data_IF_850282741065
#
_entry.id   IF_850282741065
#
_cell.length_a   1.000
_cell.length_b   1.000
_cell.length_c   1.000
_cell.angle_alpha   90.00
_cell.angle_beta   90.00
_cell.angle_gamma   90.00
#
_symmetry.space_group_name_H-M   'P 1'
#
loop_
_entity.id
_entity.type
_entity.pdbx_description
1 polymer ?
#
# COMPACT_ATOMS: atom_id res chain seq x y z
N UNK A 1 -6.59 11.36 -18.80
CA UNK A 1 -5.04 11.31 -19.36
C UNK A 1 -4.29 10.22 -19.69
N UNK A 2 -4.13 10.13 -20.52
CA UNK A 2 -3.18 8.13 -20.84
C UNK A 2 -2.32 8.26 -20.57
N UNK A 3 -1.74 7.57 -19.73
CA UNK A 3 -0.21 6.87 -19.33
C UNK A 3 0.69 6.12 -20.47
N UNK A 4 1.54 6.59 -20.64
CA UNK A 4 2.32 5.30 -21.09
C UNK A 4 3.65 5.23 -20.38
N UNK A 5 4.05 3.78 -20.38
CA UNK A 5 4.16 3.07 -19.35
C UNK A 5 6.05 2.61 -20.11
N UNK A 6 6.05 2.21 -21.51
CA UNK A 6 7.13 1.97 -22.20
C UNK A 6 8.30 2.59 -22.14
N UNK A 7 9.26 1.26 -21.57
CA UNK A 7 10.86 1.71 -21.07
C UNK A 7 10.95 2.86 -19.96
N UNK A 8 10.14 3.01 -19.21
CA UNK A 8 9.87 3.54 -18.19
C UNK A 8 10.51 2.91 -17.01
N UNK A 9 11.10 3.30 -16.24
CA UNK A 9 11.28 2.81 -14.45
C UNK A 9 10.23 3.46 -13.56
N UNK A 10 10.28 2.90 -11.94
CA UNK A 10 9.16 3.58 -11.24
C UNK A 10 9.47 5.00 -10.71
N UNK A 11 10.81 5.65 -10.74
CA UNK A 11 11.03 7.05 -10.19
C UNK A 11 10.87 7.72 -11.65
N UNK A 12 11.09 7.23 -12.44
CA UNK A 12 10.83 8.25 -14.05
C UNK A 12 10.10 8.13 -14.14
N UNK A 13 8.79 7.31 -14.05
CA UNK A 13 7.38 6.73 -14.31
C UNK A 13 6.61 8.07 -13.34
N UNK A 14 6.65 7.78 -12.26
CA UNK A 14 6.21 8.91 -10.99
C UNK A 14 6.33 9.99 -11.27
N UNK A 15 7.96 10.61 -11.87
CA UNK A 15 8.55 11.93 -11.85
C UNK A 15 7.52 12.62 -13.22
N UNK A 16 7.39 12.09 -14.56
CA UNK A 16 6.92 12.37 -15.45
C UNK A 16 5.40 12.27 -14.98
N UNK A 17 4.49 11.57 -14.22
CA UNK A 17 3.09 11.85 -14.57
C UNK A 17 2.94 12.31 -12.87
N UNK A 18 3.58 12.75 -12.35
CA UNK A 18 3.79 13.48 -10.46
C UNK A 18 2.08 14.29 -11.07
N UNK A 19 1.84 15.44 -11.50
CA UNK A 19 1.00 15.56 -11.42
C UNK A 19 -0.85 15.11 -12.03
N UNK A 20 -0.60 14.37 -12.62
CA UNK A 20 -1.55 13.22 -13.42
C UNK A 20 -2.10 12.11 -12.11
N UNK A 21 -1.16 11.91 -11.41
CA UNK A 21 -1.35 10.98 -9.50
C UNK A 21 -1.72 11.79 -9.14
N UNK A 22 -1.60 12.98 -8.88
CA UNK A 22 -2.06 14.19 -8.08
C UNK A 22 -3.57 14.33 -8.34
N UNK A 23 -4.01 14.91 -9.48
CA UNK A 23 -5.46 14.68 -10.07
C UNK A 23 -6.24 13.06 -9.80
N UNK A 24 -5.53 11.92 -10.05
CA UNK A 24 -6.41 10.52 -9.59
C UNK A 24 -6.15 10.78 -8.35
N UNK A 25 -5.48 11.06 -7.47
CA UNK A 25 -5.45 11.10 -5.67
C UNK A 25 -6.44 12.30 -5.37
N UNK A 26 -6.78 13.25 -5.87
CA UNK A 26 -7.81 14.36 -5.83
C UNK A 26 -9.00 14.09 -6.30
N UNK A 27 -9.64 13.26 -7.65
CA UNK A 27 -10.50 12.61 -7.91
C UNK A 27 -10.91 11.24 -7.13
N UNK A 28 -9.86 10.91 -6.37
CA UNK A 28 -10.47 9.53 -5.38
C UNK A 28 -10.89 9.73 -3.93
N UNK A 29 -10.08 10.54 -3.54
CA UNK A 29 -10.15 11.74 -1.97
C UNK A 29 -11.96 12.09 -2.25
N UNK A 30 -12.41 12.96 -3.69
CA UNK A 30 -13.64 13.83 -3.76
C UNK A 30 -14.82 12.47 -3.27
N UNK A 31 -14.47 11.07 -4.14
CA UNK A 31 -15.34 10.25 -4.26
C UNK A 31 -15.72 9.58 -2.99
N UNK A 32 -13.71 9.29 -2.69
CA UNK A 32 -14.42 8.42 -0.91
C UNK A 32 -14.49 9.31 0.25
N UNK A 33 -14.54 10.61 0.38
CA UNK A 33 -15.03 11.60 1.13
C UNK A 33 -16.43 11.83 1.49
N UNK A 34 -17.10 11.50 0.22
CA UNK A 34 -18.07 11.64 0.60
C UNK A 34 -18.91 10.24 1.11
N UNK A 35 -18.72 9.26 0.61
CA UNK A 35 -18.84 7.67 1.11
C UNK A 35 -17.99 8.04 2.85
N UNK A 36 -17.36 8.55 3.54
CA UNK A 36 -16.85 7.87 4.72
C UNK A 36 -16.71 9.64 5.82
N UNK A 37 -17.37 10.60 4.96
CA UNK A 37 -17.63 11.85 5.73
C UNK A 37 -16.22 12.37 6.66
N UNK A 38 -16.86 12.33 7.67
CA UNK A 38 -16.21 13.48 8.44
C UNK A 38 -14.73 12.83 9.43
N UNK A 39 -15.22 11.16 9.34
CA UNK A 39 -13.45 10.44 9.98
C UNK A 39 -12.68 10.53 8.39
N UNK A 40 -12.95 10.59 7.17
CA UNK A 40 -12.34 10.42 6.18
C UNK A 40 -10.75 10.81 6.35
N UNK A 41 -9.63 9.72 5.75
CA UNK A 41 -8.22 10.20 5.83
C UNK A 41 -8.17 9.85 4.72
N UNK A 42 -7.44 11.25 3.70
CA UNK A 42 -6.65 10.85 2.18
C UNK A 42 -6.19 10.28 1.95
N UNK A 43 -5.94 9.94 0.96
CA UNK A 43 -4.82 8.92 0.14
C UNK A 43 -4.23 10.42 0.01
N UNK A 44 -2.70 10.01 0.01
CA UNK A 44 -1.77 11.20 -0.09
C UNK A 44 -0.49 11.09 -1.26
N UNK A 45 0.21 11.58 -1.44
CA UNK A 45 1.11 10.85 -2.18
C UNK A 45 2.06 10.79 -1.92
N UNK A 46 2.47 10.30 -0.70
CA UNK A 46 3.59 9.51 -0.06
C UNK A 46 2.82 8.07 0.06
N UNK A 47 1.06 8.10 0.16
CA UNK A 47 0.87 6.80 -0.04
C UNK A 47 1.30 6.06 -1.07
N UNK A 48 0.42 6.83 -2.28
CA UNK A 48 0.89 6.60 -3.98
C UNK A 48 2.40 6.15 -4.39
N UNK A 49 3.51 6.65 -3.61
CA UNK A 49 4.40 6.95 -4.34
C UNK A 49 5.53 5.55 -3.18
N UNK A 50 5.15 5.30 -1.93
CA UNK A 50 5.85 4.30 -1.25
C UNK A 50 5.29 3.12 -2.10
N UNK A 51 3.70 2.76 -1.59
CA UNK A 51 3.14 1.55 -2.02
C UNK A 51 3.52 1.33 -3.83
N UNK A 52 3.79 2.28 -4.96
CA UNK A 52 4.07 2.17 -5.77
C UNK A 52 5.51 1.29 -6.15
N UNK A 53 6.20 2.29 -5.33
CA UNK A 53 7.54 1.71 -5.29
C UNK A 53 7.67 0.23 -4.85
N UNK A 54 6.95 -0.22 -3.82
CA UNK A 54 6.52 -1.71 -3.19
C UNK A 54 6.17 -2.51 -3.77
N UNK A 55 5.37 -1.93 -4.62
CA UNK A 55 4.20 -3.26 -5.33
C UNK A 55 4.85 -3.65 -7.02
N UNK A 56 5.21 -2.23 -7.54
CA UNK A 56 4.98 -2.01 -9.23
C UNK A 56 6.09 -3.05 -10.06
N UNK A 57 5.21 -3.84 -10.53
CA UNK A 57 5.89 -5.14 -11.73
C UNK A 57 6.83 -4.45 -12.54
N UNK A 58 7.99 -5.25 -12.43
CA UNK A 58 9.25 -4.91 -13.47
C UNK A 58 9.41 -5.81 -14.33
N UNK A 59 9.79 -5.68 -15.56
CA UNK A 59 10.74 -6.40 -16.48
C UNK A 59 12.19 -6.99 -15.94
N UNK A 60 12.68 -7.84 -16.34
CA UNK A 60 13.97 -8.48 -16.03
C UNK A 60 14.89 -7.41 -16.01
N UNK A 61 14.86 -5.87 -17.18
CA UNK A 61 16.00 -4.82 -17.43
C UNK A 61 15.36 -3.59 -16.31
N UNK A 62 14.64 -3.84 -15.10
CA UNK A 62 14.24 -3.12 -14.45
C UNK A 62 13.07 -1.35 -14.63
N UNK A 63 12.10 -2.10 -15.90
CA UNK A 63 11.13 -1.01 -17.08
C UNK A 63 10.38 -1.87 -16.18
N UNK A 64 9.08 -0.63 -16.20
CA UNK A 64 7.37 -0.99 -15.95
C UNK A 64 6.79 -1.96 -16.69
N UNK A 65 5.80 -2.72 -16.15
CA UNK A 65 5.16 -3.58 -17.05
C UNK A 65 3.75 -3.61 -17.22
N UNK A 66 3.16 -3.59 -17.77
CA UNK A 66 1.74 -3.13 -17.98
C UNK A 66 1.07 -4.16 -17.42
N UNK A 67 1.40 -5.53 -18.05
CA UNK A 67 1.08 -6.62 -18.19
C UNK A 67 1.39 -7.59 -16.59
N UNK A 68 1.99 -6.91 -15.82
CA UNK A 68 3.13 -7.92 -14.71
C UNK A 68 2.47 -9.43 -14.52
N UNK A 69 2.66 -10.26 -14.53
CA UNK A 69 1.63 -11.49 -13.70
C UNK A 69 2.83 -11.31 -12.29
N UNK A 70 1.71 -10.97 -11.05
CA UNK A 70 2.43 -11.08 -10.05
C UNK A 70 2.17 -12.58 -9.02
N UNK A 71 2.67 -12.51 -8.52
CA UNK A 71 2.70 -14.13 -7.84
C UNK A 71 1.55 -15.02 -7.20
N UNK A 72 0.82 -13.74 -6.88
CA UNK A 72 -0.56 -14.66 -6.58
C UNK A 72 -1.81 -15.06 -7.73
N UNK A 73 -1.01 -14.33 -8.44
CA UNK A 73 -1.97 -14.71 -9.99
C UNK A 73 -2.71 -13.08 -10.29
N UNK A 74 -2.56 -11.78 -9.90
CA UNK A 74 -2.74 -10.77 -9.97
C UNK A 74 -2.08 -10.42 -11.65
N UNK A 75 -3.11 -9.14 -12.22
CA UNK A 75 -2.23 -8.80 -13.70
C UNK A 75 -2.05 -7.58 -13.10
N UNK A 76 -1.03 -6.54 -13.77
CA UNK A 76 -1.22 -5.21 -13.80
C UNK A 76 0.18 -4.94 -13.53
N UNK A 77 0.11 -2.98 -13.52
CA UNK A 77 1.20 -2.75 -13.32
C UNK A 77 1.37 -2.68 -11.64
N UNK A 78 0.36 -2.53 -10.67
CA UNK A 78 0.20 -3.03 -9.30
C UNK A 78 -0.61 -3.94 -9.34
N UNK A 79 -0.74 -4.79 -8.04
CA UNK A 79 -1.23 -5.92 -7.91
C UNK A 79 -2.56 -5.54 -7.30
N UNK A 80 -4.17 -5.61 -7.36
CA UNK A 80 -5.02 -5.70 -6.92
C UNK A 80 -5.55 -6.52 -6.32
N UNK A 81 -5.54 -7.03 -5.19
CA UNK A 81 -6.16 -8.05 -3.80
C UNK A 81 -7.24 -8.69 -4.83
N UNK A 82 -7.25 -10.54 -4.47
CA UNK A 82 -8.33 -11.18 -4.86
C UNK A 82 -9.71 -11.21 -4.73
N UNK A 83 -9.59 -9.91 -3.12
CA UNK A 83 -11.04 -9.58 -2.85
C UNK A 83 -11.32 -8.43 -3.49
N UNK A 84 -10.97 -7.67 -4.46
CA UNK A 84 -10.73 -6.55 -4.87
C UNK A 84 -12.36 -5.76 -4.64
N UNK A 85 -13.37 -6.76 -5.27
CA UNK A 85 -14.88 -5.99 -5.19
C UNK A 85 -15.33 -5.81 -3.88
N UNK A 86 -14.39 -6.46 -2.82
CA UNK A 86 -14.98 -6.17 -1.37
C UNK A 86 -14.52 -4.65 -0.97
N UNK A 87 -13.19 -4.36 -1.43
CA UNK A 87 -12.95 -3.07 -1.09
C UNK A 87 -13.08 -2.03 -2.04
N UNK A 88 -13.38 -2.02 -3.11
CA UNK A 88 -13.92 -1.14 -3.88
C UNK A 88 -15.25 -1.17 -4.02
N UNK A 89 -16.18 -2.13 -4.43
CA UNK A 89 -17.35 -2.25 -5.17
C UNK A 89 -17.32 -3.54 -5.80
N UNK A 90 -18.63 -3.90 -6.85
CA UNK A 90 -19.23 -4.71 -7.48
C UNK A 90 -18.93 -4.63 -9.00
N UNK A 91 -18.50 -3.13 -8.51
CA UNK A 91 -17.75 -2.68 -10.34
C UNK A 91 -16.41 -2.60 -10.51
N UNK A 92 -15.40 -3.33 -9.38
CA UNK A 92 -14.25 -3.38 -9.47
C UNK A 92 -14.24 -4.82 -10.52
N UNK A 93 -12.66 -4.14 -11.52
CA UNK A 93 -11.97 -5.11 -12.01
C UNK A 93 -11.95 -6.53 -11.65
N UNK A 94 -11.87 -7.75 -12.82
CA UNK A 94 -11.12 -8.80 -11.84
C UNK A 94 -9.70 -8.75 -11.86
N UNK A 95 -9.08 -8.65 -11.02
CA UNK A 95 -7.71 -8.99 -10.31
C UNK A 95 -6.62 -9.33 -11.64
N UNK A 96 -7.03 -10.70 -11.84
CA UNK A 96 -6.50 -11.65 -12.60
C UNK A 96 -6.83 -11.57 -14.17
N UNK A 97 -7.26 -10.61 -14.88
CA UNK A 97 -7.23 -10.34 -15.77
C UNK A 97 -6.39 -8.82 -16.27
N UNK A 98 -5.34 -8.98 -17.47
CA UNK A 98 -5.03 -7.75 -17.98
C UNK A 98 -6.07 -6.20 -18.01
N UNK A 99 -5.77 -5.55 -17.60
CA UNK A 99 -6.01 -4.41 -17.46
C UNK A 99 -5.71 -3.00 -18.06
N UNK A 100 -6.27 -1.85 -18.71
CA UNK A 100 -5.27 -0.78 -18.69
C UNK A 100 -4.66 -0.37 -17.50
N UNK A 101 -3.46 0.71 -17.97
CA UNK A 101 -2.43 0.94 -17.22
C UNK A 101 -3.77 2.14 -15.91
N UNK A 102 -4.40 2.89 -16.62
CA UNK A 102 -5.32 3.77 -16.13
C UNK A 102 -6.49 3.07 -14.72
N UNK A 103 -7.18 1.62 -15.62
CA UNK A 103 -7.81 1.57 -14.45
C UNK A 103 -6.65 0.76 -13.52
N UNK A 104 -5.65 0.12 -13.55
CA UNK A 104 -5.29 -0.65 -12.45
C UNK A 104 -4.69 0.82 -11.53
N UNK A 105 -4.24 2.04 -12.13
CA UNK A 105 -4.28 3.03 -11.12
C UNK A 105 -5.23 3.22 -10.52
N UNK A 106 -6.21 3.90 -11.15
CA UNK A 106 -7.21 4.65 -10.35
C UNK A 106 -7.83 3.20 -9.23
N UNK A 107 -7.85 2.08 -9.45
CA UNK A 107 -8.54 1.13 -8.71
C UNK A 107 -7.59 0.85 -7.31
N UNK A 108 -6.06 0.45 -7.89
CA UNK A 108 -5.35 0.83 -6.91
C UNK A 108 -5.32 2.04 -5.71
N UNK A 109 -5.44 2.85 -6.64
CA UNK A 109 -5.55 4.41 -5.66
C UNK A 109 -6.78 4.15 -4.35
N UNK A 110 -7.97 3.62 -5.40
CA UNK A 110 -9.42 3.82 -4.27
C UNK A 110 -9.37 2.28 -3.21
N UNK A 111 -8.51 1.77 -3.54
CA UNK A 111 -8.22 0.45 -2.90
C UNK A 111 -7.50 1.00 -1.43
N UNK A 112 -6.24 1.91 -1.75
CA UNK A 112 -5.83 2.58 -0.81
C UNK A 112 -6.24 3.39 0.09
N UNK A 113 -7.64 4.01 -0.40
CA UNK A 113 -8.26 5.30 0.74
C UNK A 113 -9.29 3.83 1.40
N UNK A 114 -9.69 3.34 0.58
CA UNK A 114 -10.84 2.07 1.37
C UNK A 114 -9.48 1.42 2.02
N UNK A 115 -8.56 1.24 2.71
CA UNK A 115 -7.87 0.46 3.42
C UNK A 115 -7.49 1.40 4.28
N UNK A 116 -7.92 2.21 4.30
CA UNK A 116 -7.28 3.65 5.40
C UNK A 116 -8.70 4.04 6.30
N UNK A 117 -9.82 3.68 5.62
CA UNK A 117 -11.06 4.22 5.94
C UNK A 117 -11.94 3.16 5.97
N UNK A 118 -12.03 2.29 5.87
CA UNK A 118 -13.00 0.89 5.49
C UNK A 118 -12.84 0.44 6.98
N UNK A 119 -14.14 0.53 7.66
CA UNK A 119 -14.39 -0.75 9.18
C UNK A 119 -14.42 -2.03 8.43
N UNK A 120 -13.11 -2.79 8.61
CA UNK A 120 -13.42 -4.54 8.03
C UNK A 120 -13.54 -5.26 9.47
N UNK A 121 -12.76 -4.89 10.58
CA UNK A 121 -13.81 -5.48 11.50
C UNK A 121 -13.25 -5.14 13.27
N UNK A 122 -13.36 -5.14 13.75
CA UNK A 122 -13.36 -4.50 15.59
C UNK A 122 -12.65 -6.00 16.21
N UNK A 123 -11.54 -5.86 17.27
CA UNK A 123 -10.69 -6.88 17.59
C UNK A 123 -10.33 -6.14 18.72
N UNK A 124 -10.91 -6.90 20.62
CA UNK A 124 -10.58 -5.99 21.55
C UNK A 124 -10.34 -3.98 21.46
N UNK A 125 -11.63 -3.90 21.01
CA UNK A 125 -11.92 -2.38 20.98
C UNK A 125 -11.18 -1.72 19.66
N UNK A 126 -10.56 -2.37 18.74
CA UNK A 126 -9.68 -1.80 18.33
C UNK A 126 -10.47 -1.55 16.53
N UNK A 127 -10.31 -1.17 16.11
CA UNK A 127 -11.15 -0.80 14.48
C UNK A 127 -9.43 -0.96 13.59
N UNK A 128 -9.84 -2.80 13.40
CA UNK A 128 -8.91 -3.74 12.56
C UNK A 128 -8.29 -2.91 11.46
N UNK A 129 -6.82 -1.93 10.82
CA UNK A 129 -6.49 -1.53 10.35
C UNK A 129 -6.53 -0.14 10.13
N UNK A 130 -7.91 0.27 10.09
CA UNK A 130 -8.22 1.37 10.60
C UNK A 130 -7.87 2.48 11.45
N UNK A 131 -8.09 1.66 13.20
CA UNK A 131 -7.36 2.72 13.66
C UNK A 131 -5.84 2.98 13.76
N UNK A 132 -5.29 1.86 12.98
CA UNK A 132 -3.92 2.83 13.04
C UNK A 132 -3.17 3.71 12.57
N UNK A 133 -4.16 4.17 11.45
CA UNK A 133 -4.11 5.40 10.85
C UNK A 133 -4.01 6.49 11.75
N UNK A 134 -4.93 6.22 13.01
CA UNK A 134 -5.62 6.92 13.60
C UNK A 134 -5.17 7.40 15.03
N UNK A 135 -3.82 6.54 15.03
CA UNK A 135 -3.07 6.45 16.04
C UNK A 135 -2.13 7.69 16.22
N UNK A 136 -2.07 8.39 17.76
CA UNK A 136 -1.30 8.88 18.39
C UNK A 136 0.65 8.91 17.77
N UNK A 137 0.93 10.13 16.84
CA UNK A 137 1.76 10.08 16.49
C UNK A 137 2.42 9.21 15.16
N UNK A 138 1.01 8.64 14.48
CA UNK A 138 0.50 8.32 12.95
C UNK A 138 -0.23 9.32 12.48
N UNK A 139 -1.41 9.51 13.35
CA UNK A 139 -2.45 10.22 12.05
C UNK A 139 -2.37 11.87 11.81
N UNK A 140 -1.07 12.30 11.89
CA UNK A 140 -0.89 13.73 11.53
C UNK A 140 0.64 13.68 10.31
N UNK A 141 1.12 12.70 10.03
CA UNK A 141 2.37 12.24 9.49
C UNK A 141 1.95 11.11 8.06
N UNK A 142 2.10 11.43 6.98
CA UNK A 142 1.40 11.45 5.91
C UNK A 142 2.60 9.89 5.42
N UNK A 143 4.10 10.32 5.99
CA UNK A 143 5.02 9.69 5.34
C UNK A 143 5.06 8.38 6.29
N UNK A 144 4.40 8.44 7.54
CA UNK A 144 3.98 7.02 8.57
C UNK A 144 2.75 6.59 8.31
N UNK A 145 1.37 7.20 8.00
CA UNK A 145 0.70 6.74 7.54
C UNK A 145 0.86 5.76 6.43
N UNK A 146 1.65 6.04 5.23
CA UNK A 146 2.57 5.51 4.16
C UNK A 146 2.96 4.20 4.24
N UNK A 147 3.95 4.50 5.63
CA UNK A 147 4.48 3.14 6.31
C UNK A 147 3.63 2.01 6.65
N UNK A 148 2.64 2.47 7.31
CA UNK A 148 1.46 1.57 7.96
C UNK A 148 0.71 0.97 6.83
N UNK A 149 0.08 1.31 5.64
CA UNK A 149 -0.90 0.90 4.50
C UNK A 149 0.54 -0.08 3.91
N UNK A 150 1.68 0.46 3.53
CA UNK A 150 2.54 -0.56 2.96
C UNK A 150 2.60 -2.14 4.18
N UNK A 151 2.65 -1.88 5.52
CA UNK A 151 2.44 -2.61 6.42
C UNK A 151 0.90 -3.58 6.30
N UNK A 152 0.32 -2.80 5.80
CA UNK A 152 -1.62 -3.69 6.14
C UNK A 152 -1.26 -4.58 4.48
N UNK A 153 -0.92 -3.31 3.56
CA UNK A 153 -0.67 -4.22 1.86
C UNK A 153 0.00 -6.21 2.11
N UNK A 154 1.15 -5.94 2.83
CA UNK A 154 1.85 -6.59 3.09
C UNK A 154 1.52 -7.94 4.30
N UNK A 155 0.72 -7.69 4.39
CA UNK A 155 0.25 -8.68 5.41
C UNK A 155 0.72 -8.55 6.95
N UNK A 156 1.06 -7.52 7.07
CA UNK A 156 1.58 -7.96 8.60
C UNK A 156 0.44 -7.45 9.75
N UNK A 157 -0.50 -6.99 9.58
CA UNK A 157 -1.31 -6.93 10.23
C UNK A 157 -2.58 -8.52 10.15
N UNK A 158 -2.13 -9.56 9.53
CA UNK A 158 -2.65 -10.57 9.28
C UNK A 158 -2.29 -11.82 10.27
N UNK A 159 -3.25 -12.02 10.66
CA UNK A 159 -3.25 -13.27 12.21
C UNK A 159 -2.74 -14.66 11.22
N UNK A 160 -2.77 -15.01 10.47
CA UNK A 160 -2.70 -16.06 9.59
C UNK A 160 -0.83 -15.87 9.01
N UNK A 161 -0.63 -14.61 9.05
CA UNK A 161 1.29 -14.63 8.71
C UNK A 161 1.68 -14.28 9.85
N UNK A 162 1.21 -15.34 10.87
CA UNK A 162 2.29 -15.39 12.17
C UNK A 162 2.31 -16.71 12.34
N UNK A 163 3.40 -17.56 12.92
CA UNK A 163 3.83 -18.82 13.50
C UNK A 163 2.61 -19.19 14.78
N UNK A 164 2.04 -17.99 15.54
CA UNK A 164 1.36 -18.60 16.31
C UNK A 164 -0.07 -17.73 16.03
N UNK A 165 -0.33 -17.63 15.70
CA UNK A 165 -1.34 -16.83 14.60
C UNK A 165 -1.97 -15.66 15.42
N UNK A 166 -0.73 -15.15 16.22
CA UNK A 166 -1.51 -13.64 16.78
C UNK A 166 -0.44 -12.07 16.44
N UNK A 167 -0.94 -11.58 16.03
CA UNK A 167 -0.55 -10.34 15.70
C UNK A 167 -0.23 -9.35 16.57
N UNK A 168 1.07 -9.22 17.06
CA UNK A 168 1.45 -7.97 18.15
C UNK A 168 1.26 -6.75 17.86
N UNK A 169 0.24 -6.53 17.47
CA UNK A 169 -0.85 -4.72 17.11
C UNK A 169 0.55 -3.56 17.63
N UNK A 170 0.06 -4.19 19.11
CA UNK A 170 0.19 -2.67 20.19
C UNK A 170 1.95 -2.57 19.63
N UNK A 171 2.63 -3.86 19.50
CA UNK A 171 3.99 -3.65 18.87
C UNK A 171 4.44 -3.08 17.70
N UNK A 172 3.31 -3.12 17.03
CA UNK A 172 3.57 -2.76 15.20
C UNK A 172 3.02 -1.24 15.21
N UNK A 173 1.71 -0.93 15.89
CA UNK A 173 1.68 0.46 16.11
C UNK A 173 2.34 1.55 16.61
N UNK A 174 3.49 0.80 18.25
CA UNK A 174 4.37 1.92 18.41
C UNK A 174 5.36 1.95 17.53
N UNK A 175 6.12 1.12 17.14
CA UNK A 175 6.59 1.15 15.99
C UNK A 175 6.75 1.86 15.13
N UNK A 176 5.68 1.88 14.06
CA UNK A 176 5.34 2.61 13.24
C UNK A 176 5.07 4.23 13.65
N UNK A 177 4.50 4.13 15.20
CA UNK A 177 4.73 6.03 15.78
C UNK A 177 6.08 6.51 15.96
N UNK A 178 6.75 5.57 15.96
CA UNK A 178 8.60 5.79 16.84
C UNK A 178 9.23 5.92 15.10
N UNK A 179 8.39 5.83 13.92
CA UNK A 179 9.22 5.74 12.86
C UNK A 179 10.21 4.50 12.58
N UNK A 180 10.23 3.12 13.79
CA UNK A 180 11.52 2.75 13.87
C UNK A 180 11.72 1.84 12.13
N UNK A 181 12.81 1.61 12.10
CA UNK A 181 13.06 0.74 10.45
C UNK A 181 12.29 -0.96 10.77
N UNK A 182 11.47 -0.55 9.73
CA UNK A 182 10.67 -1.98 9.38
C UNK A 182 11.34 -2.84 9.36
N UNK A 183 12.72 -3.09 8.74
CA UNK A 183 12.99 -4.47 8.89
C UNK A 183 13.62 -5.08 10.90
N UNK A 184 14.10 -3.86 11.14
CA UNK A 184 14.75 -3.83 12.55
C UNK A 184 13.95 -4.15 13.61
N UNK A 185 12.01 -3.79 13.81
CA UNK A 185 11.23 -4.40 14.24
C UNK A 185 10.26 -5.13 14.00
N UNK A 186 10.08 -5.72 12.59
CA UNK A 186 9.53 -6.67 12.53
C UNK A 186 10.31 -8.16 12.30
N UNK A 187 11.65 -8.10 12.40
CA UNK A 187 12.26 -9.47 12.64
C UNK A 187 12.67 -9.96 14.32
N UNK A 188 11.81 -9.08 15.15
CA UNK A 188 11.67 -9.46 16.60
C UNK A 188 10.48 -10.41 16.44
N UNK A 189 9.66 -10.05 15.87
CA UNK A 189 7.92 -11.19 15.55
C UNK A 189 7.88 -12.78 15.28
N UNK A 190 7.05 -13.03 15.69
CA UNK A 190 6.61 -14.30 14.48
C UNK A 190 6.40 -14.30 13.68
N UNK A 191 6.11 -12.91 12.58
CA UNK A 191 5.66 -12.94 11.60
C UNK A 191 7.09 -14.14 10.71
N UNK A 192 6.40 -14.66 9.28
CA UNK A 192 6.59 -15.37 8.56
C UNK A 192 7.94 -15.80 8.04
N UNK A 193 7.75 -14.38 7.07
CA UNK A 193 9.11 -13.63 6.25
C UNK A 193 10.06 -12.78 7.58
N UNK A 194 9.90 -12.96 8.86
CA UNK A 194 10.54 -12.70 9.83
C UNK A 194 11.79 -13.85 9.94
N UNK A 195 10.86 -15.30 10.22
CA UNK A 195 11.72 -16.25 10.96
C UNK A 195 12.14 -16.83 9.66
N UNK A 196 11.56 -17.47 8.28
CA UNK A 196 11.44 -17.86 7.46
C UNK A 196 12.44 -16.83 6.34
N UNK A 197 12.32 -15.91 6.22
CA UNK A 197 12.66 -15.33 5.37
C UNK A 197 13.37 -13.59 5.18
N UNK A 198 14.23 -13.04 6.10
CA UNK A 198 14.34 -12.47 6.35
C UNK A 198 14.82 -11.07 5.80
N UNK A 199 15.65 -11.55 4.37
CA UNK A 199 15.83 -10.91 3.26
C UNK A 199 14.72 -10.30 2.60
N UNK A 200 13.70 -10.55 2.24
CA UNK A 200 12.10 -10.31 2.10
C UNK A 200 11.95 -9.21 3.04
N UNK A 201 11.61 -8.77 4.00
CA UNK A 201 12.01 -8.04 5.12
C UNK A 201 12.37 -6.30 5.13
N UNK A 202 14.07 -6.80 4.85
CA UNK A 202 14.77 -5.98 4.25
C UNK A 202 14.91 -5.10 3.06
N UNK A 203 14.39 -5.70 1.89
CA UNK A 203 14.04 -5.83 0.81
C UNK A 203 13.10 -4.63 0.32
N UNK A 204 11.75 -5.22 1.25
CA UNK A 204 10.22 -3.96 1.20
C UNK A 204 10.74 -2.50 2.02
N UNK A 205 11.47 -3.28 3.25
CA UNK A 205 12.09 -2.06 3.86
C UNK A 205 12.91 -0.92 3.04
N UNK A 206 13.61 -1.75 2.17
CA UNK A 206 14.52 -0.71 1.50
C UNK A 206 13.54 -0.07 0.30
N UNK A 207 12.68 -0.63 -0.32
CA UNK A 207 11.94 -0.22 -0.88
C UNK A 207 10.57 1.09 -0.75
N UNK A 208 10.63 1.19 0.68
CA UNK A 208 10.44 2.27 1.27
C UNK A 208 11.01 3.35 1.81
N UNK A 209 12.32 2.68 2.04
CA UNK A 209 13.43 4.25 2.33
C UNK A 209 13.63 4.62 0.93
N UNK A 210 13.62 3.95 -0.21
CA UNK A 210 14.03 4.47 -1.64
C UNK A 210 12.73 6.06 -1.65
N UNK A 211 11.88 5.27 -1.39
CA UNK A 211 10.22 6.13 -2.17
C UNK A 211 10.68 7.25 -1.16
N UNK A 212 11.09 6.86 0.07
CA UNK A 212 10.81 8.32 1.15
C UNK A 212 12.01 9.15 0.80
N UNK A 213 13.32 8.95 1.13
CA UNK A 213 14.35 9.97 0.04
C UNK A 213 13.93 10.28 -0.98
N UNK A 214 13.43 9.78 -2.04
CA UNK A 214 12.93 10.54 -3.78
C UNK A 214 11.72 11.58 -2.93
N UNK A 215 11.01 11.30 -1.77
CA UNK A 215 10.28 12.48 -1.93
C UNK A 215 10.33 13.76 -1.13
N UNK A 216 11.58 13.46 -0.39
CA UNK A 216 12.58 14.33 0.25
C UNK A 216 13.33 15.56 -0.27
N UNK A 217 13.89 14.59 -1.63
CA UNK A 217 15.20 15.56 -2.27
C UNK A 217 16.34 15.11 -1.88
#
# INVERSE_FOLDING_TARGET
MQYHIEGKTKFAFLTEYRESFQSDISGINAELSEKYASDFIPVSEADAWILFNCEAGLKSDGTLWERYPHNEGEFGVLPLPDNIRFWNGEDAPDWNKPMSIEVNLRQFLRYLGNVKNKLVATRGNHRYHMGAFRYPGIADDPLKQAKVLAGVIHGYFEKRRYNNNRVPLDFLITNYAEDTDLAEFMLQTSYVHAVRRPAVLRGRARNIADAVRWLQG
#
